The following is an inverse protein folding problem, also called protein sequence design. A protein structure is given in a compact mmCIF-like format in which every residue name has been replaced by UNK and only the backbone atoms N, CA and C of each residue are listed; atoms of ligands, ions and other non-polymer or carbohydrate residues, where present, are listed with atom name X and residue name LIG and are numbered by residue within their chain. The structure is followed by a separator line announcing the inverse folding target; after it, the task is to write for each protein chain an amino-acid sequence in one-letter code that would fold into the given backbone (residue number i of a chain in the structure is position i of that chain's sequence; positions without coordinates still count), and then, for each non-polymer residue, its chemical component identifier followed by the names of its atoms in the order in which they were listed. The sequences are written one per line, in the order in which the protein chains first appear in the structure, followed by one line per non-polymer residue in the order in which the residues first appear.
data_IF_475319154374
#
_entry.id   IF_475319154374
#
_cell.length_a   1.000
_cell.length_b   1.000
_cell.length_c   1.000
_cell.angle_alpha   90.00
_cell.angle_beta   90.00
_cell.angle_gamma   90.00
#
_symmetry.space_group_name_H-M   'P 1'
#
loop_
_entity.id
_entity.type
_entity.pdbx_description
1 polymer ?
#
# COMPACT_ATOMS: atom_id res chain seq x y z
N UNK A 1 10.53 5.63 -5.09
CA UNK A 1 10.69 4.51 -5.26
C UNK A 1 11.72 3.93 -6.72
N UNK A 2 12.88 3.35 -6.30
CA UNK A 2 13.25 2.79 -7.87
C UNK A 2 12.78 2.00 -8.68
N UNK A 3 12.82 2.32 -9.65
CA UNK A 3 12.26 1.28 -10.87
C UNK A 3 13.22 -0.18 -10.73
N UNK A 4 14.07 -0.23 -10.24
CA UNK A 4 14.65 -1.55 -10.25
C UNK A 4 14.64 -2.41 -9.35
N UNK A 5 13.68 -1.90 -8.03
CA UNK A 5 12.74 -2.19 -6.93
C UNK A 5 11.22 -2.77 -7.18
N UNK A 6 10.55 -1.76 -7.97
CA UNK A 6 9.62 -2.16 -8.38
C UNK A 6 9.22 -3.11 -9.03
N UNK A 7 10.37 -3.27 -9.91
CA UNK A 7 10.43 -4.48 -10.89
C UNK A 7 10.24 -5.46 -10.14
N UNK A 8 11.34 -5.88 -9.49
CA UNK A 8 11.28 -6.87 -8.14
C UNK A 8 10.08 -7.62 -7.53
N UNK A 9 8.91 -6.71 -7.57
CA UNK A 9 7.89 -6.98 -7.08
C UNK A 9 6.40 -7.08 -7.99
N UNK A 10 5.89 -8.46 -7.95
CA UNK A 10 5.33 -9.00 -9.01
C UNK A 10 3.80 -9.68 -8.29
N UNK A 11 2.49 -9.23 -8.80
CA UNK A 11 1.41 -9.80 -8.01
C UNK A 11 0.75 -10.10 -9.08
N UNK A 12 0.47 -10.22 -10.33
CA UNK A 12 -0.07 -10.98 -11.38
C UNK A 12 -0.19 -12.56 -11.62
N UNK A 13 0.95 -12.76 -11.53
CA UNK A 13 1.17 -14.25 -11.44
C UNK A 13 1.26 -14.98 -9.97
N UNK A 14 1.04 -14.52 -8.91
CA UNK A 14 1.47 -14.99 -8.15
C UNK A 14 1.98 -13.32 -7.13
N UNK A 15 2.14 -13.33 -6.34
CA UNK A 15 2.37 -12.53 -4.98
C UNK A 15 4.13 -12.31 -5.08
N UNK A 16 4.65 -11.79 -5.62
CA UNK A 16 6.37 -11.41 -5.98
C UNK A 16 7.01 -10.56 -4.80
N UNK A 17 7.84 -10.39 -3.96
CA UNK A 17 8.00 -9.28 -3.36
C UNK A 17 9.21 -9.19 -2.55
N UNK A 18 10.03 -8.18 -2.85
CA UNK A 18 11.79 -7.94 -1.95
C UNK A 18 11.11 -7.44 -0.77
N UNK A 19 12.41 -8.02 0.17
CA UNK A 19 11.93 -7.58 1.29
C UNK A 19 13.25 -6.87 1.13
N UNK A 20 13.03 -5.62 2.59
CA UNK A 20 14.00 -4.69 2.60
C UNK A 20 14.34 -4.46 3.68
N UNK A 21 15.48 -5.35 4.23
CA UNK A 21 16.11 -4.97 5.93
C UNK A 21 16.01 -3.28 6.23
N UNK A 22 15.88 -2.78 6.77
CA UNK A 22 16.32 -1.84 7.37
C UNK A 22 17.15 -1.96 8.19
N UNK A 23 18.33 -1.17 8.55
CA UNK A 23 19.07 -0.82 9.58
C UNK A 23 18.41 -0.53 11.20
N UNK A 24 17.45 -0.46 10.72
CA UNK A 24 16.41 -0.21 12.22
C UNK A 24 15.29 -1.50 12.30
N UNK A 25 14.62 -2.11 13.25
CA UNK A 25 13.88 -2.86 13.67
C UNK A 25 12.52 -2.98 12.40
N UNK A 26 12.45 -1.76 11.85
CA UNK A 26 11.66 -1.72 10.34
C UNK A 26 11.73 -2.58 9.24
N UNK A 27 10.90 -2.83 8.52
CA UNK A 27 10.97 -4.25 7.63
C UNK A 27 9.83 -3.37 6.26
N UNK A 28 10.66 -2.83 5.44
CA UNK A 28 10.09 -2.17 4.35
C UNK A 28 9.46 -2.75 3.00
N UNK A 29 8.34 -3.44 2.51
CA UNK A 29 8.07 -4.62 1.40
C UNK A 29 7.58 -3.54 0.33
N UNK A 30 7.79 -3.70 -0.93
CA UNK A 30 7.46 -3.14 -2.35
C UNK A 30 5.96 -4.18 -2.74
N UNK A 31 5.49 -3.77 -3.32
CA UNK A 31 4.89 -4.56 -4.21
C UNK A 31 4.31 -3.97 -5.43
N UNK A 32 3.82 -4.66 -6.19
CA UNK A 32 3.84 -3.88 -7.96
C UNK A 32 3.23 -4.75 -8.74
N UNK A 33 1.92 -4.17 -9.49
CA UNK A 33 1.31 -5.22 -10.18
C UNK A 33 2.04 -4.85 -11.64
N UNK A 34 2.06 -5.77 -12.59
CA UNK A 34 2.48 -5.37 -13.58
C UNK A 34 1.39 -6.47 -14.78
N UNK A 35 1.54 -5.45 -15.99
CA UNK A 35 0.64 -5.89 -17.16
C UNK A 35 1.56 -7.14 -17.64
N UNK A 36 0.82 -7.88 -18.62
CA UNK A 36 1.64 -9.04 -19.85
C UNK A 36 2.58 -8.54 -20.69
N UNK A 37 3.33 -6.84 -20.20
CA UNK A 37 4.02 -6.73 -21.28
C UNK A 37 5.05 -6.27 -19.83
N UNK A 38 4.87 -6.71 -19.12
CA UNK A 38 6.06 -6.46 -18.09
C UNK A 38 6.25 -5.20 -17.24
N UNK A 39 5.11 -4.26 -17.66
CA UNK A 39 4.88 -3.09 -17.54
C UNK A 39 4.40 -2.46 -16.03
N UNK A 40 4.80 -1.98 -15.33
CA UNK A 40 4.14 -1.24 -14.29
C UNK A 40 3.25 -0.82 -14.04
N UNK A 41 1.62 -1.10 -13.43
CA UNK A 41 0.71 -0.84 -14.23
C UNK A 41 0.56 0.16 -12.24
N UNK A 42 0.97 -0.07 -11.37
CA UNK A 42 0.31 0.24 -9.79
C UNK A 42 1.39 -0.21 -8.94
N UNK A 43 1.97 0.38 -8.14
CA UNK A 43 2.87 -0.08 -6.81
C UNK A 43 2.08 0.46 -5.33
N UNK A 44 2.84 0.00 -4.54
CA UNK A 44 2.67 0.14 -2.91
C UNK A 44 3.78 -0.43 -2.25
N UNK A 45 3.84 0.73 -1.13
CA UNK A 45 4.90 0.59 -0.23
C UNK A 45 4.27 0.14 0.90
N UNK A 46 4.46 -1.42 1.91
CA UNK A 46 4.03 -1.44 3.15
C UNK A 46 5.47 -1.32 4.33
N UNK A 47 4.67 -0.34 5.20
CA UNK A 47 5.83 -0.89 6.21
C UNK A 47 5.27 -1.57 7.16
N UNK A 48 6.02 -2.46 7.60
CA UNK A 48 6.05 -3.35 9.10
C UNK A 48 6.85 -2.74 10.84
N UNK A 49 5.86 -1.81 11.22
CA UNK A 49 6.72 -1.52 12.22
C UNK A 49 6.86 -2.28 13.14
N UNK A 50 5.85 -2.99 13.59
CA UNK A 50 5.83 -3.73 14.74
C UNK A 50 5.05 -5.45 13.96
N UNK A 51 5.49 -6.26 14.03
CA UNK A 51 5.07 -7.65 13.31
C UNK A 51 4.11 -8.01 14.53
N UNK A 52 2.78 -8.43 13.45
CA UNK A 52 1.56 -9.15 13.99
C UNK A 52 1.05 -7.47 14.73
N UNK A 53 1.19 -6.59 14.82
CA UNK A 53 0.45 -5.45 15.39
C UNK A 53 0.42 -4.01 14.50
N UNK A 54 1.34 -3.53 14.04
CA UNK A 54 1.58 -2.51 13.14
C UNK A 54 2.10 -2.31 11.51
N UNK A 55 1.03 -2.26 10.77
CA UNK A 55 1.14 -2.52 9.53
C UNK A 55 0.91 -0.96 8.87
N UNK A 56 1.59 -0.13 8.12
CA UNK A 56 1.37 0.56 7.76
C UNK A 56 1.52 1.03 5.90
N UNK A 57 0.72 1.38 5.41
CA UNK A 57 0.50 1.73 3.94
C UNK A 57 1.24 2.88 3.66
N UNK A 58 2.06 3.26 2.92
CA UNK A 58 3.26 4.24 3.46
C UNK A 58 2.49 5.29 1.57
N UNK A 59 3.01 4.40 0.47
CA UNK A 59 2.83 4.91 -0.75
C UNK A 59 1.75 3.86 -1.90
N UNK A 60 0.68 4.34 -2.18
CA UNK A 60 0.32 3.29 -3.35
C UNK A 60 0.15 4.81 -4.56
N UNK A 61 0.45 4.28 -5.96
CA UNK A 61 0.39 4.92 -6.87
C UNK A 61 -0.28 4.26 -7.91
N UNK A 62 -1.03 4.59 -8.89
CA UNK A 62 -1.97 3.79 -10.08
C UNK A 62 -1.14 4.82 -11.19
N UNK A 63 -0.67 4.10 -12.41
CA UNK A 63 -0.40 5.27 -13.48
C UNK A 63 -2.08 5.63 -14.21
N UNK A 64 -1.51 7.02 -14.44
CA UNK A 64 -2.81 7.51 -15.17
C UNK A 64 -3.54 6.60 -16.47
N UNK A 65 -2.96 5.71 -16.57
CA UNK A 65 -3.93 5.02 -18.42
C UNK A 65 -4.30 3.54 -17.35
N UNK A 66 -4.31 3.43 -15.99
CA UNK A 66 -4.84 2.30 -15.39
C UNK A 66 -6.11 2.93 -14.03
N UNK A 67 -6.34 4.02 -14.11
CA UNK A 67 -6.93 4.86 -12.84
C UNK A 67 -8.32 4.13 -13.32
N UNK A 68 -9.40 4.03 -12.32
CA UNK A 68 -10.78 3.56 -12.48
C UNK A 68 -10.66 2.30 -13.17
N UNK A 69 -9.95 1.08 -13.41
CA UNK A 69 -10.04 0.42 -13.74
C UNK A 69 -10.10 -1.12 -12.79
N UNK A 70 -9.86 -0.68 -11.75
CA UNK A 70 -9.81 -1.55 -10.30
C UNK A 70 -8.54 -2.15 -10.24
N UNK A 71 -7.74 -1.68 -10.96
CA UNK A 71 -6.23 -2.05 -10.40
C UNK A 71 -5.65 -1.35 -8.89
N UNK A 72 -5.85 -0.68 -8.53
CA UNK A 72 -5.51 -0.20 -7.45
C UNK A 72 -6.41 -1.11 -6.27
N UNK A 73 -7.42 -1.22 -6.18
CA UNK A 73 -8.51 -1.96 -5.44
C UNK A 73 -7.61 -3.43 -5.43
N UNK A 74 -7.37 -3.59 -6.51
CA UNK A 74 -6.91 -5.18 -6.59
C UNK A 74 -5.96 -5.78 -5.77
N UNK A 75 -4.60 -4.57 -6.20
CA UNK A 75 -3.26 -4.68 -5.49
C UNK A 75 -3.50 -4.19 -4.58
N UNK A 76 -4.13 -3.62 -3.53
CA UNK A 76 -4.68 -3.42 -1.93
C UNK A 76 -5.24 -4.84 -1.55
N UNK A 77 -6.15 -5.89 -2.27
CA UNK A 77 -6.65 -6.87 -1.64
C UNK A 77 -5.55 -7.51 -2.02
N UNK A 78 -4.76 -7.83 -2.73
CA UNK A 78 -3.70 -8.89 -2.57
C UNK A 78 -2.42 -8.98 -1.63
N UNK A 79 -2.30 -7.49 -1.21
CA UNK A 79 -1.57 -6.73 0.21
C UNK A 79 -2.32 -7.28 1.31
N UNK A 80 -3.56 -7.55 1.31
CA UNK A 80 -4.12 -7.16 2.81
C UNK A 80 -4.36 -8.71 3.13
N UNK A 81 -4.35 -9.58 2.01
CA UNK A 81 -4.13 -11.14 1.96
C UNK A 81 -2.78 -11.52 2.61
N UNK A 82 -2.25 -10.84 2.28
CA UNK A 82 -0.93 -11.04 2.87
C UNK A 82 -0.38 -10.47 4.06
N UNK A 83 -1.00 -9.54 4.12
CA UNK A 83 -1.00 -8.94 6.00
C UNK A 83 -1.47 -9.58 6.62
N UNK A 84 -2.87 -10.54 6.39
CA UNK A 84 -3.20 -11.52 7.09
C UNK A 84 -2.83 -12.45 7.89
N UNK A 85 -2.20 -12.70 6.45
CA UNK A 85 -1.28 -14.71 6.31
C UNK A 85 -0.24 -13.91 7.58
N UNK A 86 0.44 -12.89 7.47
CA UNK A 86 1.20 -12.43 8.67
C UNK A 86 0.55 -12.66 9.96
N UNK A 87 -0.67 -12.37 10.61
CA UNK A 87 -1.29 -12.08 11.43
C UNK A 87 -1.43 -10.47 11.80
N UNK A 88 -1.54 -9.70 10.79
CA UNK A 88 -1.96 -8.13 11.12
C UNK A 88 -3.13 -8.59 11.79
N UNK A 89 -3.16 -7.32 12.66
CA UNK A 89 -4.77 -6.70 13.15
C UNK A 89 -5.48 -5.72 12.54
N UNK A 90 -4.10 -4.86 11.89
CA UNK A 90 -4.98 -3.65 11.30
C UNK A 90 -3.47 -3.01 10.00
N UNK A 91 -4.53 -2.49 9.16
CA UNK A 91 -3.53 -1.46 8.34
C UNK A 91 -3.83 -0.25 8.73
N UNK A 92 -2.65 0.86 8.89
CA UNK A 92 -2.80 2.13 9.09
C UNK A 92 -2.27 2.69 7.92
N UNK A 93 -2.78 4.28 7.49
CA UNK A 93 -2.60 4.98 5.98
C UNK A 93 -2.96 6.71 6.28
N UNK A 94 -2.04 7.27 5.97
CA UNK A 94 -2.02 8.57 5.98
C UNK A 94 -2.55 9.17 4.38
N UNK A 95 -3.88 9.12 4.43
CA UNK A 95 -4.30 9.43 2.93
C UNK A 95 -4.05 10.89 2.60
N UNK A 96 -4.21 11.40 1.47
CA UNK A 96 -4.35 13.18 1.47
C UNK A 96 -6.13 12.86 1.07
N UNK A 97 -6.44 14.20 1.77
CA UNK A 97 -7.88 13.91 1.94
C UNK A 97 -8.53 13.69 0.47
N UNK A 98 -8.02 14.09 -0.41
CA UNK A 98 -8.55 13.70 -1.72
C UNK A 98 -8.67 12.74 -2.50
N UNK A 99 -7.84 11.81 -1.51
CA UNK A 99 -7.87 10.54 -1.75
C UNK A 99 -8.97 9.44 -0.86
N UNK A 100 -9.91 10.15 0.28
CA UNK A 100 -9.99 9.25 1.55
C UNK A 100 -11.13 8.41 1.03
N UNK A 101 -12.43 9.28 -0.15
CA UNK A 101 -12.84 7.86 -0.70
C UNK A 101 -12.74 6.72 -1.25
N UNK A 102 -11.25 6.55 -1.53
CA UNK A 102 -10.76 5.38 -2.19
C UNK A 102 -10.62 4.37 -1.48
N UNK A 103 -9.77 4.97 0.15
CA UNK A 103 -9.46 4.48 1.24
C UNK A 103 -10.68 3.92 1.77
N UNK A 104 -11.83 4.71 1.59
CA UNK A 104 -13.09 4.42 2.54
C UNK A 104 -13.76 3.34 1.74
N UNK A 105 -14.08 3.05 0.29
CA UNK A 105 -14.17 2.43 -0.17
C UNK A 105 -13.61 0.63 0.04
N UNK A 106 -12.36 0.66 0.40
CA UNK A 106 -11.55 -0.36 0.63
C UNK A 106 -11.46 -0.91 2.14
N UNK A 107 -12.50 0.15 2.56
CA UNK A 107 -12.61 -0.15 4.73
C UNK A 107 -12.38 0.44 5.61
N UNK A 108 -11.29 1.39 5.05
CA UNK A 108 -11.05 1.91 5.76
C UNK A 108 -11.42 3.42 6.87
N UNK A 109 -11.52 3.23 7.86
CA UNK A 109 -12.27 4.66 8.49
C UNK A 109 -10.97 5.98 9.32
N UNK A 110 -11.76 7.13 8.76
CA UNK A 110 -10.86 8.32 9.33
C UNK A 110 -10.58 7.66 10.72
N UNK A 111 -9.60 8.95 11.71
CA UNK A 111 -9.31 8.86 12.70
C UNK A 111 -8.42 10.07 12.56
N UNK A 112 -9.03 10.88 13.68
CA UNK A 112 -8.14 12.00 14.18
C UNK A 112 -8.50 13.57 13.30
N UNK A 113 -7.96 14.18 13.30
CA UNK A 113 -8.38 15.05 12.24
C UNK A 113 -7.29 15.52 11.72
N UNK A 114 -7.72 16.50 10.31
CA UNK A 114 -6.98 16.50 9.11
C UNK A 114 -5.20 17.09 9.59
N UNK A 115 -4.36 17.10 8.72
CA UNK A 115 -2.92 17.79 8.99
C UNK A 115 -2.46 17.79 8.05
N UNK A 116 -1.73 18.85 8.05
CA UNK A 116 -1.11 19.35 6.74
C UNK A 116 0.14 18.67 6.76
N UNK A 117 0.34 17.36 5.25
CA UNK A 117 1.52 16.93 5.13
C UNK A 117 2.06 17.09 4.11
N UNK A 118 3.32 17.80 3.54
CA UNK A 118 4.24 18.67 2.41
C UNK A 118 3.34 19.55 1.76
N UNK A 119 2.42 20.29 2.83
CA UNK A 119 1.88 21.29 2.36
C UNK A 119 0.25 20.73 1.44
N UNK A 120 0.27 19.28 1.72
CA UNK A 120 -1.30 18.88 1.30
C UNK A 120 -2.03 18.45 2.05
N UNK A 121 -3.39 18.93 2.80
CA UNK A 121 -4.06 17.72 4.02
C UNK A 121 -4.06 16.54 3.67
N UNK A 122 -3.62 15.90 5.15
CA UNK A 122 -3.99 14.81 4.96
C UNK A 122 -4.98 14.21 6.15
N UNK A 123 -4.89 12.58 6.19
CA UNK A 123 -5.85 12.56 7.54
C UNK A 123 -5.21 10.61 7.44
N UNK A 124 -5.47 10.46 8.47
CA UNK A 124 -5.25 9.36 9.00
C UNK A 124 -6.53 7.95 8.51
N UNK A 125 -5.97 7.25 8.60
CA UNK A 125 -7.36 6.05 8.05
C UNK A 125 -6.47 4.61 8.75
N UNK A 126 -7.50 3.65 9.11
CA UNK A 126 -7.54 2.17 9.62
C UNK A 126 -8.64 2.43 9.33
N UNK A 127 -8.03 0.51 9.27
CA UNK A 127 -8.73 -1.17 8.80
C UNK A 127 -8.66 -1.95 10.06
N UNK A 128 -9.45 -2.32 10.62
CA UNK A 128 -9.47 -2.95 11.71
C UNK A 128 -9.76 -4.64 10.57
N UNK A 129 -8.72 -5.13 10.18
CA UNK A 129 -8.49 -6.84 9.51
C UNK A 129 -9.59 -7.61 10.55
#
# INVERSE_FOLDING_TARGET
MLKLREQELRIPIGLSLTERDLETEESQYHFGMFNTHEQLCACLVLLVEKRNERYQLRQMVVKPNYRGTGIGRLLYEKVESWCLKLGAHQIQLNARVSAKDFYGKLGFSEFGVEFDHITLPHIKMIKVL
#
